data_IF_918582766478
#
_entry.id   IF_918582766478
#
_cell.length_a   1.000
_cell.length_b   1.000
_cell.length_c   1.000
_cell.angle_alpha   90.00
_cell.angle_beta   90.00
_cell.angle_gamma   90.00
#
_symmetry.space_group_name_H-M   'P 1'
#
loop_
_entity.id
_entity.type
_entity.pdbx_description
1 polymer ?
#
# COMPACT_ATOMS: atom_id res chain seq x y z
N UNK A 1 8.46 -7.54 -35.60
CA UNK A 1 8.54 -8.00 -34.04
C UNK A 1 8.67 -7.14 -32.75
N UNK A 2 8.58 -5.90 -33.06
CA UNK A 2 8.44 -4.45 -31.54
C UNK A 2 7.47 -3.98 -31.50
N UNK A 3 6.42 -4.13 -32.22
CA UNK A 3 5.63 -3.34 -31.69
C UNK A 3 4.49 -4.01 -30.12
N UNK A 4 4.62 -4.81 -30.12
CA UNK A 4 3.93 -5.40 -28.77
C UNK A 4 4.85 -5.31 -27.38
N UNK A 5 5.52 -5.11 -27.18
CA UNK A 5 5.91 -4.39 -25.91
C UNK A 5 6.33 -2.82 -25.36
N UNK A 6 5.66 -2.11 -26.50
CA UNK A 6 5.53 -0.64 -26.11
C UNK A 6 3.97 -0.32 -25.56
N UNK A 7 3.33 -1.43 -25.99
CA UNK A 7 1.84 -1.17 -25.23
C UNK A 7 1.64 -1.61 -23.72
N UNK A 8 2.20 -2.43 -23.16
CA UNK A 8 2.35 -2.71 -21.86
C UNK A 8 3.07 -2.00 -21.31
N UNK A 9 4.08 -1.60 -21.69
CA UNK A 9 5.34 -0.12 -20.74
C UNK A 9 4.20 0.67 -20.96
N UNK A 10 3.90 1.44 -21.99
CA UNK A 10 2.94 2.68 -21.90
C UNK A 10 1.65 2.29 -21.03
N UNK A 11 1.20 1.21 -20.66
CA UNK A 11 0.11 1.16 -20.17
C UNK A 11 0.08 1.05 -18.35
N UNK A 12 1.38 0.58 -18.17
CA UNK A 12 2.07 0.71 -16.63
C UNK A 12 2.25 1.83 -16.28
N UNK A 13 3.04 2.47 -17.36
CA UNK A 13 3.42 4.03 -16.76
C UNK A 13 2.08 4.92 -16.83
N UNK A 14 1.15 4.93 -17.66
CA UNK A 14 -0.06 6.09 -17.75
C UNK A 14 -0.73 5.58 -15.88
N UNK A 15 -0.81 4.03 -15.38
CA UNK A 15 -1.41 3.81 -14.44
C UNK A 15 -0.68 4.43 -13.05
N UNK A 16 0.77 4.06 -13.40
CA UNK A 16 1.61 5.07 -12.27
C UNK A 16 1.58 6.83 -12.27
N UNK A 17 1.26 6.86 -13.19
CA UNK A 17 1.59 8.27 -13.24
C UNK A 17 0.12 8.85 -13.06
N UNK A 18 -0.72 8.32 -13.47
CA UNK A 18 -2.32 8.62 -13.22
C UNK A 18 -2.58 8.51 -11.25
N UNK A 19 -2.27 7.08 -10.86
CA UNK A 19 -2.60 7.08 -9.85
C UNK A 19 -1.12 8.12 -8.37
N UNK A 20 -0.39 8.30 -9.36
CA UNK A 20 0.45 9.26 -8.29
C UNK A 20 0.23 10.53 -8.23
N UNK A 21 -0.27 11.07 -9.69
CA UNK A 21 -1.11 12.48 -9.49
C UNK A 21 -2.17 12.59 -8.90
N UNK A 22 -2.99 11.81 -8.84
CA UNK A 22 -4.09 11.80 -7.65
C UNK A 22 -4.29 11.59 -6.45
N UNK A 23 -3.11 10.58 -5.79
CA UNK A 23 -2.56 10.80 -4.38
C UNK A 23 -1.45 11.76 -4.32
N UNK A 24 -1.21 13.13 -5.36
CA UNK A 24 0.44 13.59 -4.57
C UNK A 24 -0.01 14.69 -3.58
N UNK A 25 -1.63 15.07 -3.60
CA UNK A 25 -1.57 15.38 -1.97
C UNK A 25 -1.29 15.20 -0.84
N UNK A 26 -1.75 13.42 -0.82
CA UNK A 26 -1.32 12.32 0.37
C UNK A 26 -0.43 12.58 1.21
N UNK A 27 0.95 13.53 0.31
CA UNK A 27 2.36 13.17 1.22
C UNK A 27 2.02 14.85 2.45
N UNK A 28 1.06 15.59 2.70
CA UNK A 28 1.17 16.62 3.40
C UNK A 28 0.46 16.01 4.89
N UNK A 29 -0.01 14.32 4.55
CA UNK A 29 -1.20 14.29 5.18
C UNK A 29 -0.54 13.46 6.80
N UNK A 30 -1.19 13.49 7.61
CA UNK A 30 -0.26 13.54 9.09
C UNK A 30 -0.88 11.84 9.69
N UNK A 31 -0.53 11.84 10.50
CA UNK A 31 -1.03 10.23 11.59
C UNK A 31 -2.74 10.69 12.13
N UNK A 32 -3.24 9.26 11.80
CA UNK A 32 -4.77 9.61 11.91
C UNK A 32 -5.49 7.98 12.65
N UNK A 33 -6.16 8.20 13.41
CA UNK A 33 -7.09 7.61 14.37
C UNK A 33 -5.65 5.82 14.41
N UNK A 34 -5.95 4.78 13.98
CA UNK A 34 -5.12 3.93 14.13
C UNK A 34 -3.63 4.20 14.28
N UNK A 35 -3.26 4.66 13.51
CA UNK A 35 -1.77 5.25 13.26
C UNK A 35 -1.36 5.73 14.35
N UNK A 36 -2.06 6.19 15.30
CA UNK A 36 -1.47 6.33 17.07
C UNK A 36 -0.77 5.41 17.37
N UNK A 37 -1.59 4.40 17.88
CA UNK A 37 -1.19 3.08 18.30
C UNK A 37 -1.24 1.89 17.85
N UNK A 38 -0.88 1.88 16.52
CA UNK A 38 -0.11 0.97 15.41
C UNK A 38 0.88 1.28 14.92
N UNK A 39 1.03 2.09 14.73
CA UNK A 39 2.90 2.95 14.55
C UNK A 39 3.49 4.30 15.32
N UNK A 40 2.67 5.13 15.90
CA UNK A 40 3.54 6.46 16.80
C UNK A 40 3.89 5.93 17.94
N UNK A 41 2.76 5.31 18.67
CA UNK A 41 3.25 4.62 19.79
C UNK A 41 3.88 3.37 20.10
N UNK A 42 3.75 2.29 19.10
CA UNK A 42 3.51 1.20 19.03
C UNK A 42 5.29 0.83 18.99
N UNK A 43 5.82 0.20 20.34
CA UNK A 43 7.16 0.37 21.16
C UNK A 43 7.75 -1.05 19.99
N UNK A 44 6.77 -2.00 19.55
CA UNK A 44 6.65 -3.42 18.70
C UNK A 44 7.69 -3.61 17.32
N UNK A 45 7.17 -2.27 16.71
CA UNK A 45 7.74 -1.90 14.90
C UNK A 45 9.13 -0.91 15.24
N UNK A 46 9.38 -1.01 16.85
CA UNK A 46 11.21 0.12 16.59
C UNK A 46 12.13 -1.02 16.27
N UNK A 47 12.15 -2.28 15.98
CA UNK A 47 13.42 -3.09 15.98
C UNK A 47 12.80 -4.08 14.83
N UNK A 48 13.95 -4.33 14.65
CA UNK A 48 13.33 -5.41 13.20
C UNK A 48 14.25 -7.05 13.76
N UNK A 49 14.69 -6.80 15.19
CA UNK A 49 15.55 -8.22 15.68
C UNK A 49 14.84 -9.46 15.34
N UNK A 50 13.79 -9.47 15.94
CA UNK A 50 12.41 -10.72 15.88
C UNK A 50 11.12 -10.25 15.14
N UNK A 51 11.63 -10.71 13.63
CA UNK A 51 10.71 -10.27 12.29
C UNK A 51 9.51 -11.65 12.47
N UNK A 52 10.76 -12.97 12.96
CA UNK A 52 8.92 -14.18 13.66
C UNK A 52 8.34 -13.44 14.39
N UNK A 53 8.58 -12.90 15.25
CA UNK A 53 7.99 -12.48 16.19
C UNK A 53 6.48 -12.02 15.99
N UNK A 54 6.47 -11.43 14.78
CA UNK A 54 5.52 -10.26 13.97
C UNK A 54 4.09 -11.86 13.61
N UNK A 55 4.73 -12.75 13.43
CA UNK A 55 3.86 -14.21 12.49
C UNK A 55 3.29 -15.03 14.07
N UNK A 56 3.64 -14.62 15.40
CA UNK A 56 3.51 -15.42 16.41
C UNK A 56 2.69 -15.10 17.08
N UNK A 57 2.88 -13.72 17.70
CA UNK A 57 2.36 -12.64 18.66
C UNK A 57 1.85 -11.36 17.90
N UNK A 58 0.36 -11.60 18.25
CA UNK A 58 -0.53 -10.47 18.01
C UNK A 58 -0.71 -9.33 18.19
N UNK A 59 0.02 -9.33 20.04
CA UNK A 59 -0.25 -8.22 20.27
C UNK A 59 0.64 -6.91 20.11
N UNK A 60 1.71 -7.38 19.03
CA UNK A 60 2.87 -7.11 18.53
C UNK A 60 2.28 -5.30 17.55
N UNK A 61 0.57 -5.87 17.48
CA UNK A 61 0.43 -5.27 16.22
C UNK A 61 0.13 -3.78 16.96
N UNK A 62 -0.40 -3.52 18.12
CA UNK A 62 -0.69 -2.11 18.78
C UNK A 62 0.21 -2.13 19.95
N UNK A 63 0.35 -0.66 20.62
CA UNK A 63 0.64 -0.63 21.69
C UNK A 63 0.14 -1.07 22.91
N UNK A 64 -1.43 -1.31 22.85
CA UNK A 64 -2.17 -1.71 23.99
C UNK A 64 -2.62 -3.10 23.46
N UNK A 65 -2.81 -3.95 24.50
CA UNK A 65 -2.57 -5.89 24.15
C UNK A 65 -4.23 -5.74 23.79
N UNK A 66 -5.05 -4.83 24.25
CA UNK A 66 -6.63 -5.11 24.23
C UNK A 66 -6.80 -4.93 22.71
N UNK A 67 -6.11 -3.60 22.22
CA UNK A 67 -6.26 -3.72 20.25
C UNK A 67 -5.68 -4.61 19.81
N UNK A 68 -5.00 -6.09 20.32
CA UNK A 68 -4.43 -7.19 19.19
C UNK A 68 -5.26 -7.35 17.85
N UNK A 69 -4.37 -7.29 17.04
CA UNK A 69 -5.15 -7.76 15.71
C UNK A 69 -4.22 -8.53 15.01
N UNK A 70 -4.46 -10.18 14.63
CA UNK A 70 -3.71 -10.71 13.39
C UNK A 70 -2.78 -10.21 11.97
N UNK A 71 -2.24 -9.38 12.15
CA UNK A 71 -1.42 -8.45 10.82
C UNK A 71 -0.16 -8.77 10.16
N UNK A 72 0.09 -9.58 10.29
CA UNK A 72 1.72 -9.94 9.98
C UNK A 72 2.44 -9.07 9.67
N UNK A 73 2.22 -9.13 7.93
CA UNK A 73 2.71 -8.21 6.86
C UNK A 73 2.57 -7.01 7.09
N UNK A 74 1.63 -6.37 7.62
CA UNK A 74 1.18 -4.92 7.95
C UNK A 74 2.36 -4.37 8.97
N UNK A 75 2.31 -5.34 9.84
CA UNK A 75 3.20 -4.99 11.00
C UNK A 75 4.96 -4.83 10.44
N UNK A 76 5.58 -6.03 10.03
CA UNK A 76 6.39 -6.45 9.18
C UNK A 76 6.79 -4.68 8.37
N UNK A 77 5.65 -4.54 7.34
CA UNK A 77 5.78 -3.18 6.72
C UNK A 77 6.26 -2.01 6.79
N UNK A 78 5.47 -2.19 8.40
CA UNK A 78 5.62 -0.93 9.13
C UNK A 78 6.63 -0.82 10.06
N UNK A 79 7.69 -1.61 10.53
CA UNK A 79 8.74 -1.96 11.03
C UNK A 79 9.37 -1.66 10.52
N UNK A 80 9.58 -2.02 8.84
CA UNK A 80 10.88 -2.25 8.04
C UNK A 80 10.53 -0.21 7.12
N UNK A 81 9.64 0.44 7.78
CA UNK A 81 9.43 1.92 7.23
C UNK A 81 10.09 2.24 8.18
N UNK A 82 9.74 1.82 9.62
CA UNK A 82 9.89 2.86 10.96
C UNK A 82 11.80 2.83 10.60
N UNK A 83 12.28 1.73 10.34
CA UNK A 83 13.65 1.24 10.28
C UNK A 83 14.51 2.41 9.11
N UNK A 84 13.48 2.47 8.02
CA UNK A 84 14.34 3.49 6.92
C UNK A 84 13.73 5.12 7.39
N UNK A 85 12.78 5.24 8.12
CA UNK A 85 12.96 7.08 8.13
C UNK A 85 11.94 7.43 9.87
N UNK A 86 11.61 6.15 10.87
CA UNK A 86 11.62 6.50 11.81
C UNK A 86 9.57 6.83 11.34
N UNK A 87 9.97 8.15 12.20
CA UNK A 87 8.17 9.10 12.30
C UNK A 87 7.96 9.71 11.00
N UNK A 88 8.82 9.98 9.82
CA UNK A 88 8.84 10.74 9.04
C UNK A 88 7.62 10.33 8.08
N UNK A 89 6.31 10.83 8.10
CA UNK A 89 4.77 10.25 7.42
C UNK A 89 5.16 10.00 5.61
N UNK A 90 6.03 11.33 4.91
CA UNK A 90 5.95 10.80 3.69
C UNK A 90 6.67 9.38 3.16
N UNK A 91 7.19 8.91 3.74
CA UNK A 91 8.35 7.69 3.34
C UNK A 91 6.67 6.80 3.57
N UNK A 92 5.92 6.38 4.49
CA UNK A 92 4.75 5.88 4.87
C UNK A 92 3.85 6.25 3.40
N UNK A 93 3.47 7.34 3.22
CA UNK A 93 2.90 7.52 2.04
C UNK A 93 2.93 6.81 0.66
N UNK A 94 4.52 7.14 0.47
CA UNK A 94 5.39 6.55 -0.88
C UNK A 94 5.29 5.32 -0.60
N UNK A 95 5.06 4.43 0.70
CA UNK A 95 5.42 3.21 0.34
C UNK A 95 3.58 2.62 0.46
N UNK A 96 2.80 3.39 1.06
CA UNK A 96 1.22 2.45 0.55
C UNK A 96 0.71 3.05 -0.85
N UNK A 97 1.46 4.63 -1.43
CA UNK A 97 0.55 4.49 -2.86
C UNK A 97 2.00 3.94 -3.66
N UNK A 98 2.69 3.01 -3.35
CA UNK A 98 3.28 2.31 -4.58
C UNK A 98 2.74 1.12 -4.02
N UNK A 99 2.13 0.16 -2.79
CA UNK A 99 1.50 -1.00 -2.87
C UNK A 99 -0.10 -0.71 -3.21
N UNK A 100 -0.75 0.26 -3.24
CA UNK A 100 -1.72 0.60 -4.27
C UNK A 100 -1.66 1.11 -5.52
N UNK A 101 -0.30 0.98 -6.25
CA UNK A 101 0.13 1.50 -7.32
C UNK A 101 0.12 -0.22 -8.24
N UNK A 102 0.61 -0.84 -7.03
CA UNK A 102 1.03 -2.42 -7.68
C UNK A 102 -0.33 -3.13 -7.63
N UNK A 103 -1.23 -2.83 -7.01
CA UNK A 103 -2.61 -3.86 -6.83
C UNK A 103 -2.95 -2.85 -8.44
N UNK A 104 -3.00 -1.75 -8.42
CA UNK A 104 -3.78 -1.63 -9.56
C UNK A 104 -2.86 -1.97 -10.77
N UNK A 105 -1.77 -2.27 -10.87
CA UNK A 105 -1.02 -2.92 -11.97
C UNK A 105 -1.29 -4.40 -12.23
N UNK A 106 -1.40 -4.76 -11.35
CA UNK A 106 -1.89 -6.45 -11.00
C UNK A 106 -2.86 -6.87 -11.46
N UNK A 107 -3.94 -5.58 -11.10
CA UNK A 107 -5.66 -5.79 -11.66
C UNK A 107 -5.42 -5.50 -13.35
N UNK A 108 -4.76 -4.83 -13.69
CA UNK A 108 -4.05 -4.42 -15.33
C UNK A 108 -4.06 -5.89 -15.96
N UNK A 109 -3.01 -6.56 -15.20
CA UNK A 109 -2.27 -8.10 -15.64
C UNK A 109 -3.35 -8.79 -15.67
N UNK A 110 -4.46 -9.09 -14.54
CA UNK A 110 -5.07 -10.35 -14.43
C UNK A 110 -6.07 -9.98 -15.67
N UNK A 111 -6.89 -8.57 -15.86
CA UNK A 111 -7.77 -8.63 -16.59
C UNK A 111 -7.30 -8.87 -18.30
N UNK A 112 -5.78 -8.69 -18.43
CA UNK A 112 -5.26 -9.22 -19.67
C UNK A 112 -5.51 -10.47 -20.05
N UNK A 113 -4.96 -10.92 -18.77
CA UNK A 113 -5.28 -12.53 -18.59
C UNK A 113 -6.13 -13.53 -18.58
N UNK A 114 -7.44 -12.90 -18.41
CA UNK A 114 -8.62 -13.09 -18.45
C UNK A 114 -9.05 -12.91 -19.91
N UNK A 115 -8.38 -11.85 -20.88
CA UNK A 115 -9.03 -12.26 -22.39
C UNK A 115 -9.38 -11.29 -22.55
N UNK A 116 -9.24 -9.65 -21.65
CA UNK A 116 -10.47 -8.36 -21.72
C UNK A 116 -9.12 -7.58 -23.02
N UNK A 117 -9.65 -7.05 -23.69
CA UNK A 117 -9.24 -5.73 -24.70
C UNK A 117 -8.30 -5.10 -23.75
N UNK A 118 -6.89 -4.55 -24.10
CA UNK A 118 -5.86 -3.61 -23.99
C UNK A 118 -6.86 -2.22 -22.95
N UNK A 119 -7.53 -1.46 -24.05
CA UNK A 119 -8.53 -0.48 -23.46
C UNK A 119 -9.45 -0.60 -21.92
N UNK A 120 -10.10 -2.17 -21.76
CA UNK A 120 -10.99 -2.44 -21.19
C UNK A 120 -9.90 -2.84 -19.71
N UNK A 121 -8.75 -2.96 -19.59
CA UNK A 121 -7.93 -3.73 -18.81
C UNK A 121 -7.61 -2.67 -18.32
N UNK A 122 -6.82 -1.27 -19.08
CA UNK A 122 -6.62 -0.20 -18.60
C UNK A 122 -7.70 0.85 -17.85
N UNK A 123 -8.85 0.51 -18.48
CA UNK A 123 -9.76 1.73 -17.83
C UNK A 123 -10.46 0.83 -16.04
N UNK A 124 -10.19 -0.33 -16.14
CA UNK A 124 -10.62 -0.83 -15.20
C UNK A 124 -9.65 -1.03 -14.27
N UNK A 125 -8.11 -1.14 -14.56
CA UNK A 125 -7.37 -0.97 -13.54
C UNK A 125 -7.22 0.72 -13.52
N UNK A 126 -7.44 1.69 -14.43
CA UNK A 126 -7.80 3.24 -13.98
C UNK A 126 -8.50 3.17 -13.09
N UNK A 127 -10.11 2.82 -12.93
CA UNK A 127 -11.08 2.97 -12.26
C UNK A 127 -10.62 2.76 -11.20
N UNK A 128 -10.37 1.14 -11.02
CA UNK A 128 -9.50 0.85 -9.04
C UNK A 128 -8.84 2.14 -8.76
N UNK A 129 -7.80 2.13 -9.21
CA UNK A 129 -6.79 2.62 -8.69
C UNK A 129 -7.82 4.16 -8.80
N UNK A 130 -7.86 4.78 -8.87
CA UNK A 130 -8.62 6.32 -8.98
C UNK A 130 -9.67 6.75 -8.35
N UNK A 131 -10.05 5.41 -8.02
CA UNK A 131 -11.67 5.11 -7.20
C UNK A 131 -11.50 5.95 -5.74
N UNK A 132 -12.15 6.70 -5.85
CA UNK A 132 -12.31 7.53 -4.10
C UNK A 132 -12.25 6.63 -2.80
N UNK A 133 -12.82 5.72 -3.29
CA UNK A 133 -12.90 4.92 -1.95
C UNK A 133 -11.36 4.08 -1.24
N UNK A 134 -10.75 4.29 -2.53
CA UNK A 134 -9.21 4.02 -2.27
C UNK A 134 -8.34 5.13 -1.41
N UNK A 135 -9.09 6.30 -1.44
CA UNK A 135 -8.23 7.44 -0.27
C UNK A 135 -7.93 6.84 0.94
N UNK A 136 -8.94 6.15 1.71
CA UNK A 136 -8.85 5.58 3.13
C UNK A 136 -7.03 4.73 2.89
N UNK A 137 -6.90 3.69 2.13
CA UNK A 137 -5.79 2.79 2.10
C UNK A 137 -4.35 3.62 2.34
N UNK A 138 -4.67 5.06 1.21
CA UNK A 138 -3.51 5.54 0.41
C UNK A 138 -3.35 6.69 1.75
N UNK A 139 -4.01 7.06 2.01
CA UNK A 139 -3.99 8.12 2.83
C UNK A 139 -3.99 7.88 4.82
N UNK A 140 -4.89 7.00 5.17
CA UNK A 140 -5.02 6.52 6.36
C UNK A 140 -3.75 5.23 6.43
N UNK A 141 -2.40 5.74 7.10
CA UNK A 141 -1.46 5.16 6.91
C UNK A 141 -1.04 3.36 7.46
N UNK A 142 -1.83 3.41 8.53
CA UNK A 142 -2.29 1.60 9.10
C UNK A 142 -3.36 1.31 8.09
N UNK A 143 -4.51 1.51 7.17
CA UNK A 143 -5.05 0.83 6.27
C UNK A 143 -4.47 0.90 4.73
N UNK A 144 -3.29 0.44 4.92
CA UNK A 144 -2.00 -0.32 4.51
C UNK A 144 -2.50 -1.45 4.38
N UNK A 145 -3.05 -2.28 5.23
CA UNK A 145 -3.33 -3.67 5.40
C UNK A 145 -4.30 -4.24 4.20
N UNK A 146 -5.53 -3.11 3.93
CA UNK A 146 -5.89 -3.37 2.85
C UNK A 146 -5.96 -3.37 1.58
N UNK A 147 -4.66 -2.82 1.04
CA UNK A 147 -3.77 -3.02 -0.26
C UNK A 147 -3.53 -4.12 0.18
N UNK A 148 -2.54 -4.09 1.03
CA UNK A 148 -1.33 -5.62 1.32
C UNK A 148 -2.74 -6.67 0.94
N UNK A 149 -3.94 -6.75 1.11
CA UNK A 149 -4.30 -8.15 0.97
C UNK A 149 -4.88 -8.54 -0.15
N UNK A 150 -5.10 -7.13 -1.27
CA UNK A 150 -5.48 -6.87 -2.61
C UNK A 150 -4.45 -7.68 -2.95
N UNK A 151 -2.81 -7.40 -2.71
CA UNK A 151 -1.84 -7.62 -3.74
C UNK A 151 -1.43 -9.16 -3.66
#
# INVERSE_FOLDING_TARGET
>A
MGLQLHRPVTALGLIIVAVFLAYANSFGNGWHYDDVHTITENPHIRSLEDPIGFFTDRTRFARDADKAMFRPLLVVTLASNYAWSELETGSYHVVNLLIHTACAMLLWVLLRQLGRGPSLALAGALLFGLHPLATEPVNYISARSESLSAL
#
